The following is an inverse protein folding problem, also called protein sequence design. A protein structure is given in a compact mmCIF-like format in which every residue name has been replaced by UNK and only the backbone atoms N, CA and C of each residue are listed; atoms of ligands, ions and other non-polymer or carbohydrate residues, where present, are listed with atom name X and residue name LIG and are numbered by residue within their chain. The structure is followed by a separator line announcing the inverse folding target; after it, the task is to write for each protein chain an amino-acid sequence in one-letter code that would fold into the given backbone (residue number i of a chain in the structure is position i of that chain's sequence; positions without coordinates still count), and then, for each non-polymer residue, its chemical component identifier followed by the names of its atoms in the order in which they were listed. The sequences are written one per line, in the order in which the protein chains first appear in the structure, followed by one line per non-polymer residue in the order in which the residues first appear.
data_IF_012808865899
#
_entry.id   IF_012808865899
#
_cell.length_a   1.000
_cell.length_b   1.000
_cell.length_c   1.000
_cell.angle_alpha   90.00
_cell.angle_beta   90.00
_cell.angle_gamma   90.00
#
_symmetry.space_group_name_H-M   'P 1'
#
loop_
_entity.id
_entity.type
_entity.pdbx_description
1 polymer ?
#
# COMPACT_ATOMS: atom_id res chain seq x y z
N UNK A 1 29.67 -16.82 35.26
CA UNK A 1 29.14 -15.87 34.95
C UNK A 1 28.15 -16.20 33.37
N UNK A 2 29.37 -17.17 32.75
CA UNK A 2 28.38 -17.32 31.43
C UNK A 2 27.33 -18.82 31.48
N UNK A 3 27.46 -19.63 32.98
CA UNK A 3 26.38 -20.47 32.75
C UNK A 3 24.67 -20.23 33.51
N UNK A 4 24.45 -18.68 34.36
CA UNK A 4 23.48 -18.13 34.42
C UNK A 4 23.07 -17.45 33.43
N UNK A 5 23.23 -16.88 32.28
CA UNK A 5 22.58 -16.27 31.53
C UNK A 5 22.02 -18.01 30.06
N UNK A 6 22.72 -18.59 30.10
CA UNK A 6 22.26 -20.30 29.32
C UNK A 6 20.59 -20.48 30.12
N UNK A 7 21.35 -20.18 31.28
CA UNK A 7 19.99 -20.93 32.32
C UNK A 7 18.84 -19.89 31.89
N UNK A 8 18.86 -18.70 32.12
CA UNK A 8 17.51 -17.89 31.55
C UNK A 8 16.97 -17.94 30.13
N UNK A 9 17.75 -17.83 29.40
CA UNK A 9 17.72 -18.07 28.28
C UNK A 9 16.57 -19.40 27.88
N UNK A 10 17.13 -20.72 28.44
CA UNK A 10 16.42 -21.74 28.46
C UNK A 10 15.03 -21.74 29.50
N UNK A 11 15.22 -20.95 30.82
CA UNK A 11 13.70 -20.67 30.61
C UNK A 11 12.37 -19.92 30.32
N UNK A 12 13.22 -18.70 29.24
CA UNK A 12 12.23 -18.03 28.89
C UNK A 12 11.81 -18.65 27.35
N UNK A 13 12.62 -19.69 26.79
CA UNK A 13 11.67 -20.38 25.76
C UNK A 13 10.37 -21.28 26.22
N UNK A 14 10.19 -21.60 27.31
CA UNK A 14 9.11 -22.51 27.88
C UNK A 14 8.23 -21.60 28.89
N UNK A 15 8.04 -20.15 28.44
CA UNK A 15 6.52 -19.67 28.43
C UNK A 15 6.11 -18.60 27.67
N UNK A 16 5.22 -18.85 26.93
CA UNK A 16 4.66 -18.25 26.21
C UNK A 16 4.35 -16.29 26.28
N UNK A 17 4.98 -16.01 25.58
CA UNK A 17 5.17 -14.60 25.11
C UNK A 17 3.89 -13.92 24.40
N UNK A 18 3.35 -13.02 24.77
CA UNK A 18 2.16 -11.76 24.48
C UNK A 18 3.38 -11.66 23.24
N UNK A 19 2.45 -11.64 22.08
CA UNK A 19 2.44 -11.01 20.73
C UNK A 19 1.83 -9.75 20.27
N UNK A 20 1.33 -8.78 19.38
CA UNK A 20 0.53 -8.29 18.65
C UNK A 20 0.29 -8.18 17.44
N UNK A 21 -0.62 -8.35 17.28
CA UNK A 21 -0.41 -8.73 15.53
C UNK A 21 -0.48 -7.11 14.53
N UNK A 22 0.79 -6.53 13.61
CA UNK A 22 0.54 -5.83 13.35
C UNK A 22 -0.84 -5.41 12.12
N UNK A 23 -1.53 -6.01 12.05
CA UNK A 23 -2.54 -5.91 10.78
C UNK A 23 -3.68 -5.44 11.86
N UNK A 24 -4.30 -6.01 12.67
CA UNK A 24 -5.24 -6.25 13.21
C UNK A 24 -5.20 -5.45 15.12
N UNK A 25 -4.04 -5.77 15.28
CA UNK A 25 -3.84 -5.18 16.87
C UNK A 25 -4.33 -5.92 18.09
N UNK A 26 -4.46 -7.22 17.30
CA UNK A 26 -5.15 -8.31 18.34
C UNK A 26 -3.78 -8.98 18.89
N UNK A 27 -3.70 -9.11 20.80
CA UNK A 27 -2.69 -9.70 21.03
C UNK A 27 -3.26 -11.06 21.06
N UNK A 28 -2.17 -12.14 21.18
CA UNK A 28 -1.77 -13.57 21.75
C UNK A 28 -1.06 -13.47 22.31
N UNK A 29 -1.17 -15.23 22.31
CA UNK A 29 0.20 -15.82 22.99
C UNK A 29 0.28 -16.38 22.61
N UNK A 30 2.18 -16.48 22.19
CA UNK A 30 2.42 -17.59 21.27
C UNK A 30 3.85 -18.32 22.06
N UNK A 31 4.38 -19.28 21.88
CA UNK A 31 5.86 -20.17 22.20
C UNK A 31 6.56 -18.82 21.87
N UNK A 32 7.55 -18.71 22.59
CA UNK A 32 8.89 -17.69 22.87
C UNK A 32 9.64 -17.67 21.73
N UNK A 33 10.45 -18.65 20.77
CA UNK A 33 10.44 -18.79 19.50
C UNK A 33 9.61 -18.28 18.30
N UNK A 34 8.84 -18.35 18.64
CA UNK A 34 7.83 -18.03 17.39
C UNK A 34 7.17 -16.81 17.86
N UNK A 35 7.98 -15.94 18.42
CA UNK A 35 7.31 -14.60 18.56
C UNK A 35 7.55 -13.39 17.55
N UNK A 36 8.26 -13.93 16.60
CA UNK A 36 8.23 -13.02 15.25
C UNK A 36 7.81 -14.31 13.81
N UNK A 37 7.04 -15.07 14.37
CA UNK A 37 6.96 -15.93 13.33
C UNK A 37 5.44 -16.73 13.70
N UNK A 38 4.79 -16.16 13.45
CA UNK A 38 3.28 -16.28 14.03
C UNK A 38 2.08 -16.34 13.35
N UNK A 39 0.98 -17.34 12.96
CA UNK A 39 -0.17 -16.92 12.56
C UNK A 39 -1.07 -15.93 13.68
N UNK A 40 -1.64 -14.75 13.06
CA UNK A 40 -2.93 -14.38 14.07
C UNK A 40 -3.94 -14.87 14.18
N UNK A 41 -4.20 -15.56 15.31
CA UNK A 41 -5.70 -16.04 15.34
C UNK A 41 -7.04 -15.39 15.05
N UNK A 42 -7.14 -14.36 14.58
CA UNK A 42 -8.10 -12.90 14.54
C UNK A 42 -8.14 -13.08 13.05
N UNK A 43 -7.29 -12.59 12.20
CA UNK A 43 -7.18 -12.10 10.62
C UNK A 43 -6.51 -13.24 9.66
N UNK A 44 -5.74 -14.17 10.57
CA UNK A 44 -5.31 -15.29 9.98
C UNK A 44 -4.19 -14.81 9.09
N UNK A 45 -3.53 -13.57 9.17
CA UNK A 45 -2.28 -12.90 8.43
C UNK A 45 -1.05 -13.62 9.57
N UNK A 46 -0.09 -13.60 8.64
CA UNK A 46 1.52 -13.80 8.92
C UNK A 46 2.28 -12.95 9.96
N UNK A 47 2.91 -12.93 10.65
CA UNK A 47 3.54 -12.13 11.81
C UNK A 47 4.85 -12.24 11.63
N UNK A 48 5.57 -12.04 11.00
CA UNK A 48 7.31 -12.30 11.19
C UNK A 48 7.70 -11.46 10.09
N UNK A 49 8.89 -10.71 10.47
CA UNK A 49 9.70 -9.45 9.47
C UNK A 49 11.09 -9.99 10.10
N UNK A 50 11.75 -9.47 8.65
CA UNK A 50 13.23 -9.19 8.85
C UNK A 50 13.21 -8.06 9.36
N UNK A 51 15.17 -7.26 9.34
CA UNK A 51 15.24 -6.23 9.99
C UNK A 51 14.90 -5.10 8.91
N UNK A 52 14.89 -5.56 7.50
CA UNK A 52 14.25 -4.70 6.39
C UNK A 52 12.58 -4.46 6.34
N UNK A 53 12.20 -4.77 7.34
CA UNK A 53 10.22 -5.01 7.31
C UNK A 53 9.59 -6.17 6.68
N UNK A 54 10.54 -6.49 5.53
CA UNK A 54 10.38 -7.66 4.50
C UNK A 54 9.62 -8.71 5.57
N UNK A 55 9.06 -9.82 4.60
CA UNK A 55 8.74 -11.02 5.48
C UNK A 55 10.01 -11.77 5.87
N UNK A 56 10.10 -12.64 6.80
CA UNK A 56 11.39 -13.35 7.10
C UNK A 56 10.65 -14.74 6.79
N UNK A 57 9.89 -15.09 5.83
CA UNK A 57 9.48 -16.11 5.04
C UNK A 57 9.59 -15.76 3.41
N UNK A 58 9.41 -16.88 2.90
CA UNK A 58 8.70 -16.81 1.43
C UNK A 58 7.57 -17.04 1.05
N UNK A 59 6.80 -15.79 1.08
CA UNK A 59 5.40 -15.74 0.69
C UNK A 59 5.17 -16.33 -0.12
N UNK A 60 4.37 -17.13 -1.06
CA UNK A 60 4.29 -17.60 -2.37
C UNK A 60 3.46 -16.30 -3.29
N UNK A 61 3.97 -16.12 -4.42
CA UNK A 61 3.48 -14.86 -4.98
C UNK A 61 3.86 -13.79 -4.78
N UNK A 62 4.29 -13.50 -3.72
CA UNK A 62 5.89 -11.99 -3.89
C UNK A 62 6.70 -11.75 -4.22
N UNK A 63 7.31 -12.95 -5.07
CA UNK A 63 8.14 -13.32 -5.80
C UNK A 63 8.08 -13.69 -7.05
N UNK A 64 8.27 -12.33 -8.38
CA UNK A 64 7.95 -12.37 -9.77
C UNK A 64 9.29 -13.68 -10.30
N UNK A 65 8.81 -14.43 -10.11
CA UNK A 65 9.42 -15.55 -10.57
C UNK A 65 9.33 -15.08 -12.15
N UNK A 66 10.23 -14.42 -13.03
CA UNK A 66 10.07 -13.85 -14.44
C UNK A 66 10.00 -15.28 -15.55
N UNK A 67 8.95 -16.49 -14.67
CA UNK A 67 9.43 -17.91 -15.83
C UNK A 67 7.84 -17.68 -16.14
N UNK A 68 7.35 -17.15 -17.41
CA UNK A 68 6.75 -17.71 -18.62
C UNK A 68 5.34 -18.34 -18.13
N UNK A 69 4.58 -17.75 -16.78
CA UNK A 69 3.20 -17.86 -16.97
C UNK A 69 2.76 -16.29 -17.11
N UNK A 70 1.86 -15.92 -17.62
CA UNK A 70 0.74 -15.09 -18.13
C UNK A 70 0.27 -14.55 -17.16
N UNK A 71 0.61 -13.79 -16.26
CA UNK A 71 -0.26 -13.61 -14.99
C UNK A 71 -0.98 -12.50 -15.12
N UNK A 72 -2.47 -13.52 -14.46
CA UNK A 72 -4.12 -13.37 -14.70
C UNK A 72 -3.68 -11.38 -14.20
N UNK A 73 -3.99 -10.61 -14.62
CA UNK A 73 -4.29 -9.13 -14.48
C UNK A 73 -5.87 -8.94 -13.89
N UNK A 74 -5.56 -9.19 -12.73
CA UNK A 74 -6.80 -9.06 -11.87
C UNK A 74 -7.27 -7.26 -12.07
N UNK A 75 -6.11 -6.44 -12.12
CA UNK A 75 -7.03 -5.14 -12.54
C UNK A 75 -5.58 -4.91 -13.98
N UNK A 76 -6.31 -4.79 -14.96
CA UNK A 76 -5.90 -3.99 -16.38
C UNK A 76 -6.25 -3.27 -15.71
N UNK A 77 -5.58 -1.63 -16.24
CA UNK A 77 -5.43 -0.42 -16.70
C UNK A 77 -7.00 0.01 -17.67
N UNK A 78 -7.60 0.34 -16.99
CA UNK A 78 -9.09 0.52 -17.58
C UNK A 78 -8.72 0.87 -19.23
N UNK A 79 -8.71 0.19 -20.21
CA UNK A 79 -8.64 0.77 -21.79
C UNK A 79 -9.96 1.52 -22.32
N UNK A 80 -11.04 1.84 -21.38
CA UNK A 80 -11.62 3.15 -21.03
C UNK A 80 -11.08 4.29 -20.41
N UNK A 81 -9.62 4.60 -20.20
CA UNK A 81 -9.38 5.71 -19.96
C UNK A 81 -9.25 6.43 -21.41
N UNK A 82 -9.16 5.56 -22.44
CA UNK A 82 -8.71 5.87 -23.71
C UNK A 82 -10.01 6.30 -24.64
N UNK A 83 -10.94 5.82 -24.15
CA UNK A 83 -12.81 6.10 -24.97
C UNK A 83 -13.17 6.08 -23.77
N UNK A 84 -13.46 7.39 -22.72
CA UNK A 84 -14.82 8.05 -22.93
C UNK A 84 -15.14 8.34 -23.77
N UNK A 85 -16.65 8.16 -24.26
CA UNK A 85 -16.73 8.47 -25.70
C UNK A 85 -17.29 10.39 -25.44
N UNK A 86 -17.27 10.51 -24.69
CA UNK A 86 -17.50 12.10 -24.19
C UNK A 86 -16.62 12.92 -23.77
N UNK A 87 -15.25 12.60 -23.75
CA UNK A 87 -13.97 13.53 -23.94
C UNK A 87 -13.37 12.77 -25.19
N UNK A 88 -13.60 13.58 -26.14
CA UNK A 88 -12.42 13.87 -27.58
C UNK A 88 -11.25 14.23 -26.88
N UNK A 89 -10.12 13.81 -26.62
CA UNK A 89 -8.77 14.31 -26.03
C UNK A 89 -8.47 15.26 -27.08
N UNK A 90 -8.65 16.54 -26.26
CA UNK A 90 -8.12 18.04 -27.07
C UNK A 90 -6.82 17.80 -27.31
N UNK A 91 -6.45 17.62 -28.76
CA UNK A 91 -5.19 17.40 -29.77
C UNK A 91 -3.99 17.87 -28.75
N UNK A 92 -3.05 16.73 -27.97
CA UNK A 92 -2.60 17.82 -26.70
C UNK A 92 -2.67 17.66 -25.32
N UNK A 93 -3.69 17.36 -25.00
CA UNK A 93 -4.06 17.10 -23.85
C UNK A 93 -4.36 15.24 -24.04
N UNK A 94 -3.20 15.02 -22.38
CA UNK A 94 -3.66 13.41 -22.02
C UNK A 94 -4.42 13.19 -20.86
N UNK A 95 -5.01 11.79 -21.16
CA UNK A 95 -6.49 11.23 -20.07
C UNK A 95 -6.38 11.75 -18.78
N UNK A 96 -5.72 12.83 -18.44
CA UNK A 96 -5.80 13.10 -16.71
C UNK A 96 -5.77 15.00 -16.82
N UNK A 97 -6.14 15.02 -18.59
CA UNK A 97 -7.18 16.74 -18.79
C UNK A 97 -5.56 17.45 -18.48
N UNK A 98 -4.19 17.24 -18.64
CA UNK A 98 -3.18 18.01 -18.73
C UNK A 98 -2.98 17.83 -20.05
N UNK A 99 -1.65 19.26 -20.32
CA UNK A 99 -1.15 18.79 -21.90
C UNK A 99 0.33 17.81 -21.31
N UNK A 100 0.65 17.45 -22.69
CA UNK A 100 1.33 16.60 -22.96
C UNK A 100 2.83 17.18 -22.22
N UNK A 101 3.57 18.98 -22.22
CA UNK A 101 4.08 19.01 -21.74
C UNK A 101 4.18 19.46 -20.15
N UNK A 102 3.23 19.71 -19.59
CA UNK A 102 3.03 19.58 -18.19
C UNK A 102 2.44 18.20 -17.77
N UNK A 103 2.56 17.28 -18.62
CA UNK A 103 2.75 15.82 -17.61
C UNK A 103 4.00 15.35 -17.88
N UNK A 104 4.61 15.48 -19.07
CA UNK A 104 6.20 15.44 -18.83
C UNK A 104 6.91 16.07 -18.02
N UNK A 105 6.45 17.54 -17.30
CA UNK A 105 7.19 18.29 -15.99
C UNK A 105 7.13 17.60 -14.68
N UNK A 106 5.57 16.70 -14.83
CA UNK A 106 4.48 15.95 -13.05
C UNK A 106 6.21 14.61 -13.26
N UNK A 107 6.34 14.05 -14.33
CA UNK A 107 7.15 13.16 -14.64
C UNK A 107 8.58 13.25 -13.82
N UNK A 108 8.75 14.40 -14.27
CA UNK A 108 10.78 14.66 -13.68
C UNK A 108 10.22 15.02 -12.33
N UNK A 109 9.11 15.73 -11.70
CA UNK A 109 8.75 16.14 -10.03
C UNK A 109 8.68 14.59 -9.78
N UNK A 110 8.28 14.00 -10.02
CA UNK A 110 7.60 12.60 -9.49
C UNK A 110 9.45 11.45 -9.36
N UNK A 111 9.97 11.93 -10.46
CA UNK A 111 11.32 10.95 -10.31
C UNK A 111 12.09 11.90 -9.86
N UNK A 112 12.48 13.29 -9.02
CA UNK A 112 13.07 13.82 -8.40
C UNK A 112 12.92 13.56 -6.98
N UNK A 113 11.13 13.41 -6.86
CA UNK A 113 11.14 12.86 -5.33
C UNK A 113 11.52 11.88 -5.19
N UNK A 114 11.03 11.06 -5.57
CA UNK A 114 11.45 9.16 -5.61
C UNK A 114 13.21 9.30 -5.51
N UNK A 115 13.80 10.64 -6.26
CA UNK A 115 15.56 10.22 -5.81
C UNK A 115 15.27 11.40 -4.40
N UNK A 116 15.23 12.06 -3.41
CA UNK A 116 15.09 12.55 -2.65
C UNK A 116 16.24 12.06 -1.44
N UNK A 117 16.88 12.62 -0.98
CA UNK A 117 17.63 11.69 0.30
C UNK A 117 18.06 13.20 0.75
N UNK A 118 17.39 13.06 2.12
CA UNK A 118 17.35 14.26 3.19
C UNK A 118 18.65 14.68 4.18
N UNK A 119 19.19 15.44 3.66
CA UNK A 119 20.41 15.62 5.10
C UNK A 119 20.17 15.64 5.98
N UNK A 120 19.39 16.14 6.87
CA UNK A 120 19.08 15.64 7.75
C UNK A 120 17.97 14.62 8.15
N UNK A 121 17.99 13.38 8.65
CA UNK A 121 16.67 12.43 9.19
C UNK A 121 15.69 12.90 9.76
N UNK A 122 16.17 13.72 10.85
CA UNK A 122 15.40 14.61 11.84
C UNK A 122 14.38 15.37 11.40
N UNK A 123 14.44 16.33 9.99
CA UNK A 123 14.13 17.61 9.18
C UNK A 123 13.20 16.72 7.74
N UNK A 124 13.58 15.45 7.74
CA UNK A 124 12.66 15.10 6.16
C UNK A 124 11.65 15.48 5.86
N UNK A 125 10.70 15.93 7.20
CA UNK A 125 9.60 16.61 6.60
C UNK A 125 9.59 17.52 5.53
N UNK A 126 10.44 18.42 6.75
CA UNK A 126 10.35 20.02 6.16
C UNK A 126 11.39 20.05 4.71
N UNK A 127 12.55 19.20 4.69
CA UNK A 127 13.68 19.45 3.66
C UNK A 127 12.71 18.65 2.60
N UNK A 128 11.73 18.04 2.37
CA UNK A 128 11.44 17.58 1.39
C UNK A 128 10.27 18.30 0.85
N UNK A 129 9.23 19.24 1.93
CA UNK A 129 8.26 20.25 1.51
C UNK A 129 8.95 21.37 0.49
N UNK A 130 10.13 22.04 1.10
CA UNK A 130 11.12 22.83 0.52
C UNK A 130 11.82 22.25 -0.77
N UNK A 131 11.87 20.88 -1.14
CA UNK A 131 12.56 20.51 -2.27
C UNK A 131 11.34 20.37 -3.08
N UNK A 132 10.03 20.01 -2.62
CA UNK A 132 8.68 20.28 -3.84
C UNK A 132 8.36 21.05 -3.83
N UNK A 133 8.70 22.36 -3.55
CA UNK A 133 8.30 23.62 -3.36
C UNK A 133 9.19 24.13 -4.81
N UNK A 134 10.74 24.01 -4.43
CA UNK A 134 11.50 24.25 -5.45
C UNK A 134 10.98 23.44 -6.92
N UNK A 135 11.32 22.41 -6.80
CA UNK A 135 10.48 21.66 -8.15
C UNK A 135 8.86 22.18 -8.80
N UNK A 136 8.54 22.47 -7.93
CA UNK A 136 7.10 22.96 -8.79
C UNK A 136 7.17 24.77 -9.18
N UNK A 137 8.30 25.37 -8.67
CA UNK A 137 8.65 26.38 -8.75
C UNK A 137 9.65 26.61 -10.67
N UNK A 138 10.54 25.35 -10.78
CA UNK A 138 11.30 25.14 -11.95
C UNK A 138 10.31 24.63 -13.29
N UNK A 139 9.49 23.54 -12.40
CA UNK A 139 8.37 22.90 -13.17
C UNK A 139 7.20 23.04 -13.41
N UNK A 140 6.71 24.64 -13.53
CA UNK A 140 5.67 24.71 -13.29
C UNK A 140 4.34 23.79 -14.62
N UNK A 141 3.55 24.23 -14.21
CA UNK A 141 2.37 23.97 -14.93
C UNK A 141 1.80 25.15 -15.60
N UNK A 142 1.63 24.96 -17.17
CA UNK A 142 1.19 25.96 -17.70
C UNK A 142 -0.35 26.44 -16.62
N UNK A 143 -0.94 27.94 -17.61
CA UNK A 143 -1.79 28.44 -16.61
C UNK A 143 -3.08 27.83 -16.84
N UNK A 144 -3.44 27.31 -18.01
CA UNK A 144 -4.49 26.57 -18.43
C UNK A 144 -5.05 25.21 -17.85
N UNK A 145 -3.62 24.53 -17.76
CA UNK A 145 -3.27 23.59 -16.88
C UNK A 145 -3.49 23.29 -15.46
N UNK A 146 -2.80 24.67 -14.88
CA UNK A 146 -2.96 25.22 -13.28
C UNK A 146 -4.51 25.12 -13.19
N UNK A 147 -5.03 25.88 -13.48
CA UNK A 147 -6.60 26.44 -13.33
C UNK A 147 -7.59 25.24 -13.83
N UNK A 148 -6.99 24.28 -14.61
CA UNK A 148 -7.45 22.88 -14.60
C UNK A 148 -7.47 21.58 -13.67
N UNK A 149 -6.08 21.70 -12.71
CA UNK A 149 -5.83 21.00 -11.77
C UNK A 149 -6.51 21.70 -10.27
N UNK A 150 -6.36 23.22 -10.42
CA UNK A 150 -7.51 23.83 -9.01
C UNK A 150 -8.50 23.43 -9.41
N UNK A 151 -9.33 23.46 -10.79
CA UNK A 151 -10.68 23.02 -10.41
C UNK A 151 -11.27 21.84 -10.06
N UNK A 152 -10.06 20.48 -10.32
CA UNK A 152 -10.73 19.57 -10.16
C UNK A 152 -10.46 18.97 -8.71
N UNK A 153 -9.25 20.01 -7.79
CA UNK A 153 -9.39 19.79 -6.59
C UNK A 153 -10.49 20.19 -5.48
N UNK A 154 -10.77 21.38 -5.92
CA UNK A 154 -12.35 22.18 -5.37
C UNK A 154 -13.22 21.18 -5.62
N UNK A 155 -13.84 20.37 -6.87
CA UNK A 155 -14.39 19.33 -7.31
C UNK A 155 -14.40 17.98 -5.82
N UNK A 156 -12.96 17.93 -6.08
CA UNK A 156 -13.02 16.35 -5.42
C UNK A 156 -13.46 16.89 -3.56
N UNK A 157 -12.83 18.14 -2.97
CA UNK A 157 -13.21 18.36 -1.82
C UNK A 157 -14.54 18.84 -1.43
N UNK A 158 -15.53 18.88 -2.65
CA UNK A 158 -17.06 19.43 -2.48
C UNK A 158 -17.47 18.17 -2.78
N UNK A 159 -16.84 17.18 -3.05
CA UNK A 159 -17.45 15.88 -2.91
C UNK A 159 -17.01 14.87 -1.97
N UNK A 160 -15.70 15.02 -0.89
CA UNK A 160 -15.58 14.58 0.56
C UNK A 160 -16.55 15.19 1.69
N UNK A 161 -17.00 16.72 1.06
CA UNK A 161 -17.42 17.09 2.16
C UNK A 161 -19.28 16.56 1.91
N UNK A 162 -19.45 16.41 0.91
CA UNK A 162 -20.94 15.66 1.29
C UNK A 162 -21.02 14.36 1.52
N UNK A 163 -20.06 13.05 1.71
CA UNK A 163 -20.04 12.29 1.93
C UNK A 163 -19.84 11.90 3.40
N UNK A 164 -19.46 13.08 4.32
CA UNK A 164 -19.24 13.07 5.45
C UNK A 164 -20.76 13.68 6.41
N UNK A 165 -21.35 14.18 5.52
CA UNK A 165 -23.08 14.41 5.85
C UNK A 165 -23.89 12.98 6.11
N UNK A 166 -23.34 11.87 5.64
CA UNK A 166 -24.11 10.63 5.23
C UNK A 166 -23.78 9.70 6.05
N UNK A 167 -22.83 9.65 6.86
CA UNK A 167 -22.39 8.87 7.95
C UNK A 167 -23.43 8.36 9.52
N UNK A 168 -24.44 9.08 9.34
CA UNK A 168 -25.36 8.79 9.91
C UNK A 168 -26.30 7.17 9.73
N UNK A 169 -26.05 6.50 9.05
CA UNK A 169 -26.32 4.92 8.54
C UNK A 169 -25.12 4.10 8.33
N UNK A 170 -24.94 3.53 9.09
CA UNK A 170 -24.24 2.11 9.47
C UNK A 170 -24.80 1.50 7.87
N UNK A 171 -23.63 1.44 7.76
CA UNK A 171 -23.22 0.17 6.13
C UNK A 171 -22.88 -1.02 6.57
N UNK A 172 -24.11 -2.25 6.56
CA UNK A 172 -22.91 -3.67 6.94
C UNK A 172 -21.98 -3.61 5.90
N UNK A 173 -20.59 -4.47 6.49
CA UNK A 173 -19.65 -5.08 5.48
C UNK A 173 -20.59 -5.73 4.73
N UNK A 174 -20.24 -6.18 3.42
CA UNK A 174 -20.96 -6.90 2.67
C UNK A 174 -20.33 -7.84 2.59
N UNK A 175 -20.32 -8.99 3.36
CA UNK A 175 -19.63 -10.46 3.36
C UNK A 175 -18.78 -10.80 2.29
N UNK A 176 -17.52 -11.22 2.39
CA UNK A 176 -17.39 -12.52 1.66
C UNK A 176 -17.66 -13.12 1.37
N UNK A 177 -18.25 -13.22 0.12
CA UNK A 177 -19.45 -14.88 0.20
C UNK A 177 -18.78 -15.68 -0.50
N UNK A 178 -17.11 -16.32 0.65
CA UNK A 178 -17.00 -17.59 -0.31
C UNK A 178 -17.69 -18.87 0.10
N UNK A 179 -18.29 -19.08 -1.03
CA UNK A 179 -19.31 -20.51 -1.19
C UNK A 179 -18.59 -20.99 -2.74
N UNK A 180 -17.39 -21.74 -2.25
CA UNK A 180 -17.14 -22.84 -3.16
C UNK A 180 -15.92 -23.19 -2.94
N UNK A 181 -15.41 -24.52 -2.43
CA UNK A 181 -14.94 -25.15 -2.14
C UNK A 181 -15.31 -26.80 -1.36
N UNK A 182 -15.90 -27.21 -1.76
CA UNK A 182 -16.42 -28.40 -1.39
C UNK A 182 -16.13 -29.66 -2.28
N UNK A 183 -14.98 -30.27 -2.35
CA UNK A 183 -15.04 -31.61 -3.35
C UNK A 183 -13.65 -32.03 -3.16
N UNK A 184 -12.87 -33.57 -2.52
CA UNK A 184 -14.12 -34.55 -2.03
C UNK A 184 -12.74 -35.41 -0.79
N UNK A 185 -13.22 -35.62 0.26
CA UNK A 185 -12.08 -36.97 0.77
C UNK A 185 -12.46 -37.75 0.30
N UNK A 186 -12.00 -38.76 -0.86
CA UNK A 186 -12.30 -39.90 -1.81
C UNK A 186 -11.58 -41.37 -0.47
N UNK A 187 -12.83 -42.09 0.64
CA UNK A 187 -12.49 -43.50 1.22
C UNK A 187 -11.80 -43.88 0.36
N UNK A 188 -10.38 -44.18 0.98
CA UNK A 188 -10.23 -45.94 0.53
C UNK A 188 -9.09 -46.50 1.58
N UNK A 189 -9.41 -47.78 2.33
CA UNK A 189 -8.47 -48.77 2.93
C UNK A 189 -8.04 -48.38 4.03
#
# INVERSE_FOLDING_TARGET
FRNFHSLCDTFRSHIPTKVNCWFCQHDQRVPYDQRNSFICSSCEQYNGFDASGGYNRKVPGQQCVVAAKLETRYCTPSKTAFTRPDVVPKEGYGSNGLCDQCNRQQEIIMKKIADFEPLNEDRWNEELDDYRYKLNKIYPLCSSCTFYAQKKMQEEKVSSDLEDDKDGIRTPCIECNCKHFTSQITKKA
#
